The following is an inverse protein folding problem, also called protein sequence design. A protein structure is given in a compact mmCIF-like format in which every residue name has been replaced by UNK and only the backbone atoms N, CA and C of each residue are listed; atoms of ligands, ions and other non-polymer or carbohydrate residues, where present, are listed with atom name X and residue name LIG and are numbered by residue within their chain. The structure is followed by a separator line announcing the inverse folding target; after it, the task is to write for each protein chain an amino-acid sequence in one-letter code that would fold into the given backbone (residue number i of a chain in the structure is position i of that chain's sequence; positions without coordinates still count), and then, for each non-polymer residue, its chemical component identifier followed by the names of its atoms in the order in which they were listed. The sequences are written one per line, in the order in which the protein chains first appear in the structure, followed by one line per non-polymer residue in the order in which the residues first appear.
data_IF_209589304228
#
_entry.id   IF_209589304228
#
_cell.length_a   1.000
_cell.length_b   1.000
_cell.length_c   1.000
_cell.angle_alpha   90.00
_cell.angle_beta   90.00
_cell.angle_gamma   90.00
#
_symmetry.space_group_name_H-M   'P 1'
#
loop_
_entity.id
_entity.type
_entity.pdbx_description
1 polymer ?
#
# COMPACT_ATOMS: atom_id res chain seq x y z
N UNK A 1 -38.37 23.68 36.02
CA UNK A 1 -39.67 23.52 36.72
C UNK A 1 -40.96 22.73 35.53
N UNK A 2 -41.67 21.68 35.99
CA UNK A 2 -41.54 20.82 35.16
C UNK A 2 -42.80 20.43 34.26
N UNK A 3 -42.76 19.25 34.16
CA UNK A 3 -43.81 18.36 34.41
C UNK A 3 -44.88 18.60 32.80
N UNK A 4 -44.78 17.16 32.40
CA UNK A 4 -46.86 17.13 31.14
C UNK A 4 -46.84 15.33 30.91
N UNK A 5 -47.05 14.71 31.89
CA UNK A 5 -47.16 12.88 32.06
C UNK A 5 -48.80 13.04 32.09
N UNK A 6 -49.36 12.00 32.13
CA UNK A 6 -50.91 11.91 32.51
C UNK A 6 -51.87 11.58 31.42
N UNK A 7 -52.30 10.43 30.65
CA UNK A 7 -52.96 9.38 30.84
C UNK A 7 -54.50 9.39 31.73
N UNK A 8 -55.48 9.37 31.18
CA UNK A 8 -56.60 9.09 31.90
C UNK A 8 -58.03 7.97 30.99
N UNK A 9 -58.67 7.17 31.38
CA UNK A 9 -59.15 5.74 30.59
C UNK A 9 -60.50 5.66 30.78
N UNK A 10 -60.77 4.33 30.49
CA UNK A 10 -61.83 3.25 30.53
C UNK A 10 -63.42 4.02 30.73
N UNK A 11 -64.65 3.28 29.92
CA UNK A 11 -65.81 2.63 30.39
C UNK A 11 -66.04 1.46 29.43
N UNK A 12 -66.66 0.32 29.88
CA UNK A 12 -67.12 -0.56 29.70
C UNK A 12 -69.02 -0.26 29.74
N UNK A 13 -69.85 -1.01 28.25
CA UNK A 13 -70.99 -1.36 28.62
C UNK A 13 -71.05 -2.01 27.45
N UNK A 14 -71.33 -3.76 27.68
CA UNK A 14 -72.62 -4.72 28.13
C UNK A 14 -73.27 -5.00 26.83
N UNK A 15 -73.72 -6.15 26.95
CA UNK A 15 -74.45 -6.52 26.18
C UNK A 15 -74.68 -7.17 24.90
N UNK A 16 -74.97 -8.10 23.72
CA UNK A 16 -75.64 -9.50 24.23
C UNK A 16 -76.20 -10.23 22.79
N UNK A 17 -75.62 -10.84 22.75
CA UNK A 17 -76.60 -12.30 21.80
C UNK A 17 -76.94 -12.21 20.12
N UNK A 18 -76.16 -12.74 19.23
CA UNK A 18 -77.21 -13.37 18.42
C UNK A 18 -76.63 -14.30 17.89
N UNK A 19 -76.44 -15.80 17.86
CA UNK A 19 -76.14 -16.84 17.16
C UNK A 19 -76.72 -17.31 15.91
N UNK A 20 -75.17 -16.86 14.76
CA UNK A 20 -75.97 -17.67 13.76
C UNK A 20 -74.51 -18.72 13.33
N UNK A 21 -75.63 -20.02 13.05
CA UNK A 21 -75.15 -21.49 12.77
C UNK A 21 -74.52 -21.32 11.44
N UNK A 22 -73.59 -21.07 10.80
CA UNK A 22 -72.91 -21.30 9.82
C UNK A 22 -72.52 -22.48 9.78
N UNK A 23 -72.21 -23.77 8.53
CA UNK A 23 -71.97 -25.24 8.71
C UNK A 23 -70.47 -24.55 7.95
N UNK A 24 -69.44 -24.38 8.49
CA UNK A 24 -67.98 -24.77 7.95
C UNK A 24 -67.71 -25.82 7.28
N UNK A 25 -67.90 -26.06 6.08
CA UNK A 25 -67.53 -27.23 5.14
C UNK A 25 -65.99 -26.97 5.18
N UNK A 26 -65.11 -27.61 5.95
CA UNK A 26 -63.76 -27.73 6.07
C UNK A 26 -63.69 -28.45 5.23
N UNK A 27 -63.57 -28.19 3.85
CA UNK A 27 -62.62 -29.49 2.76
C UNK A 27 -60.53 -29.38 3.22
N UNK A 28 -60.44 -30.28 4.36
CA UNK A 28 -59.74 -30.44 4.58
C UNK A 28 -58.64 -30.91 3.25
N UNK A 29 -58.02 -30.43 3.12
CA UNK A 29 -56.63 -30.78 1.59
C UNK A 29 -56.07 -31.97 2.55
N UNK A 30 -55.99 -33.39 2.29
CA UNK A 30 -54.76 -34.24 2.51
C UNK A 30 -53.53 -33.74 2.38
N UNK A 31 -53.25 -33.53 3.41
CA UNK A 31 -51.48 -33.54 3.74
C UNK A 31 -51.15 -34.39 3.73
N UNK A 32 -50.20 -34.93 2.60
CA UNK A 32 -48.99 -35.90 2.16
C UNK A 32 -48.35 -35.90 3.53
N UNK A 33 -48.62 -37.09 3.78
CA UNK A 33 -47.29 -37.30 5.19
C UNK A 33 -45.79 -37.32 5.19
N UNK A 34 -45.35 -36.81 5.82
CA UNK A 34 -43.73 -36.61 6.00
C UNK A 34 -43.42 -37.71 5.21
N UNK A 35 -43.19 -37.82 3.89
CA UNK A 35 -42.15 -39.02 3.64
C UNK A 35 -40.62 -39.42 4.29
N UNK A 36 -40.74 -40.37 5.26
CA UNK A 36 -39.44 -40.41 5.46
C UNK A 36 -38.33 -40.99 4.43
N UNK A 37 -37.44 -39.69 4.64
CA UNK A 37 -36.11 -39.48 4.47
C UNK A 37 -35.32 -41.12 4.69
N UNK A 38 -34.61 -41.57 3.42
CA UNK A 38 -33.82 -42.93 4.10
C UNK A 38 -32.24 -42.00 4.43
N UNK A 39 -31.69 -42.84 5.28
CA UNK A 39 -30.30 -42.50 5.43
C UNK A 39 -28.94 -42.45 4.36
N UNK A 40 -29.52 -43.36 3.35
CA UNK A 40 -28.67 -43.55 1.96
C UNK A 40 -28.70 -42.02 1.24
N UNK A 41 -30.26 -41.78 0.75
CA UNK A 41 -30.34 -40.31 0.20
C UNK A 41 -29.79 -38.87 1.33
N UNK A 42 -29.87 -39.29 2.40
CA UNK A 42 -29.36 -38.18 3.03
C UNK A 42 -27.43 -37.98 2.64
N UNK A 43 -26.48 -39.30 2.98
CA UNK A 43 -25.68 -39.56 2.57
C UNK A 43 -24.90 -38.98 0.91
N UNK A 44 -25.95 -39.49 0.20
CA UNK A 44 -25.59 -39.29 -1.11
C UNK A 44 -25.75 -37.78 -1.51
N UNK A 45 -26.39 -37.09 -0.84
CA UNK A 45 -26.87 -35.54 -0.86
C UNK A 45 -26.12 -34.67 -0.56
N UNK A 46 -25.39 -34.76 1.06
CA UNK A 46 -24.36 -34.64 1.69
C UNK A 46 -23.11 -34.72 0.80
N UNK A 47 -23.18 -35.86 -0.06
CA UNK A 47 -21.81 -36.24 -0.08
C UNK A 47 -21.54 -35.04 -2.13
N UNK A 48 -22.40 -35.00 -2.49
CA UNK A 48 -22.66 -34.38 -3.98
C UNK A 48 -22.24 -33.13 -3.07
N UNK A 49 -23.30 -32.08 -2.52
CA UNK A 49 -23.21 -30.59 -1.71
C UNK A 49 -21.50 -30.66 -1.32
N UNK A 50 -20.81 -31.77 -0.26
CA UNK A 50 -19.49 -31.88 -0.26
C UNK A 50 -18.39 -31.64 -1.23
N UNK A 51 -19.00 -32.23 -2.58
CA UNK A 51 -17.70 -32.40 -3.95
C UNK A 51 -18.37 -31.45 -4.71
N UNK A 52 -19.35 -30.47 -4.72
CA UNK A 52 -19.52 -28.90 -5.66
C UNK A 52 -18.98 -28.24 -4.52
N UNK A 53 -19.07 -27.89 -3.03
CA UNK A 53 -18.32 -27.29 -1.84
C UNK A 53 -16.67 -26.89 -2.31
N UNK A 54 -15.91 -28.22 -2.57
CA UNK A 54 -14.95 -28.73 -2.90
C UNK A 54 -14.38 -28.05 -4.10
N UNK A 55 -15.52 -28.13 -5.17
CA UNK A 55 -15.00 -27.57 -6.47
C UNK A 55 -15.01 -26.20 -6.48
N UNK A 56 -15.79 -25.60 -5.70
CA UNK A 56 -16.11 -24.15 -5.53
C UNK A 56 -15.50 -23.04 -4.94
N UNK A 57 -15.02 -23.56 -3.47
CA UNK A 57 -14.19 -22.76 -2.73
C UNK A 57 -13.11 -22.48 -3.72
N UNK A 58 -11.65 -23.11 -3.88
CA UNK A 58 -10.94 -22.51 -4.99
C UNK A 58 -11.29 -21.69 -6.20
N UNK A 59 -12.41 -21.85 -6.19
CA UNK A 59 -12.58 -20.81 -7.74
C UNK A 59 -13.17 -19.40 -6.87
N UNK A 60 -13.72 -19.68 -6.13
CA UNK A 60 -14.22 -18.24 -5.13
C UNK A 60 -12.89 -17.55 -4.67
N UNK A 61 -11.83 -17.98 -4.18
CA UNK A 61 -10.85 -17.55 -3.86
C UNK A 61 -9.97 -16.37 -5.22
N UNK A 62 -9.70 -17.49 -5.73
CA UNK A 62 -9.26 -16.79 -7.39
C UNK A 62 -9.64 -15.60 -8.19
N UNK A 63 -11.61 -15.49 -8.05
CA UNK A 63 -11.84 -14.66 -8.22
C UNK A 63 -11.90 -13.37 -7.34
N UNK A 64 -11.76 -13.97 -6.02
CA UNK A 64 -11.61 -12.77 -4.82
C UNK A 64 -10.28 -11.76 -5.73
N UNK A 65 -9.23 -13.07 -5.36
CA UNK A 65 -7.76 -12.21 -5.93
C UNK A 65 -8.00 -11.55 -6.85
N UNK A 66 -8.30 -11.84 -8.31
CA UNK A 66 -8.63 -11.57 -9.61
C UNK A 66 -9.42 -9.66 -9.18
N UNK A 67 -9.95 -9.67 -8.34
CA UNK A 67 -10.92 -8.54 -8.15
C UNK A 67 -10.13 -7.59 -7.32
N UNK A 68 -9.31 -7.78 -6.20
CA UNK A 68 -8.76 -7.37 -5.54
C UNK A 68 -7.17 -7.15 -6.26
N UNK A 69 -6.63 -7.72 -6.72
CA UNK A 69 -5.42 -6.90 -8.19
C UNK A 69 -6.28 -5.92 -9.29
N UNK A 70 -7.08 -6.33 -9.34
CA UNK A 70 -7.80 -5.10 -10.59
C UNK A 70 -8.16 -4.01 -9.74
N UNK A 71 -8.73 -3.86 -8.36
CA UNK A 71 -8.72 -2.87 -7.53
C UNK A 71 -7.06 -1.98 -7.26
N UNK A 72 -6.01 -3.30 -6.61
CA UNK A 72 -4.38 -2.68 -6.93
C UNK A 72 -3.81 -1.97 -7.75
N UNK A 73 -4.44 -1.81 -8.88
CA UNK A 73 -4.55 -1.80 -10.46
C UNK A 73 -4.67 -0.45 -10.60
N UNK A 74 -6.31 -0.49 -9.93
CA UNK A 74 -6.57 0.92 -9.86
C UNK A 74 -6.26 2.22 -8.92
N UNK A 75 -6.25 1.29 -8.21
CA UNK A 75 -5.14 2.56 -6.92
C UNK A 75 -4.19 3.00 -7.67
N UNK A 76 -3.34 2.53 -8.21
CA UNK A 76 -1.87 2.72 -9.18
C UNK A 76 -2.54 3.74 -9.83
N UNK A 77 -3.69 3.57 -10.73
CA UNK A 77 -3.94 4.36 -11.83
C UNK A 77 -4.59 6.28 -11.37
N UNK A 78 -4.60 6.08 -10.61
CA UNK A 78 -5.30 7.10 -9.36
C UNK A 78 -4.57 7.85 -9.05
N UNK A 79 -3.39 7.09 -8.89
CA UNK A 79 -1.72 7.56 -8.72
C UNK A 79 -1.60 8.37 -9.52
N UNK A 80 -1.34 7.66 -10.54
CA UNK A 80 -1.00 8.51 -11.86
C UNK A 80 -1.71 9.52 -12.03
N UNK A 81 -2.57 9.29 -12.37
CA UNK A 81 -4.13 10.90 -12.97
C UNK A 81 -3.30 11.74 -11.52
N UNK A 82 -3.09 11.29 -10.41
CA UNK A 82 -2.99 12.70 -9.67
C UNK A 82 -1.54 13.21 -9.69
N UNK A 83 -0.54 12.29 -10.24
CA UNK A 83 0.82 12.53 -10.53
C UNK A 83 0.76 13.35 -12.18
N UNK A 84 0.25 13.22 -12.67
CA UNK A 84 -0.07 13.98 -14.01
C UNK A 84 -0.71 15.74 -13.60
N UNK A 85 -1.75 15.37 -12.67
CA UNK A 85 -2.39 16.62 -12.11
C UNK A 85 -1.69 17.64 -11.95
N UNK A 86 -0.92 17.07 -10.58
CA UNK A 86 0.22 17.89 -10.17
C UNK A 86 1.03 18.32 -11.06
N UNK A 87 1.77 17.38 -11.95
CA UNK A 87 2.46 17.94 -13.44
C UNK A 87 1.93 19.19 -14.06
N UNK A 88 0.56 18.96 -14.17
CA UNK A 88 -0.06 19.72 -15.45
C UNK A 88 -0.13 21.32 -14.77
N UNK A 89 -0.29 21.39 -13.44
CA UNK A 89 -0.87 22.45 -12.36
C UNK A 89 0.21 23.29 -11.83
N UNK A 90 1.81 22.48 -12.03
CA UNK A 90 3.03 22.98 -11.21
C UNK A 90 4.09 22.78 -11.97
N UNK A 91 3.98 22.24 -13.29
CA UNK A 91 5.29 21.99 -13.80
C UNK A 91 6.08 20.90 -13.54
N UNK A 92 5.79 20.03 -12.72
CA UNK A 92 6.92 19.33 -11.97
C UNK A 92 6.04 18.00 -11.33
N UNK A 93 6.84 16.75 -11.15
CA UNK A 93 6.34 15.59 -9.72
C UNK A 93 6.49 16.37 -8.98
N UNK A 94 6.36 15.54 -7.11
CA UNK A 94 5.93 16.19 -6.27
C UNK A 94 7.45 15.24 -5.94
N UNK A 95 8.47 15.97 -5.31
CA UNK A 95 10.01 15.48 -4.22
C UNK A 95 9.21 14.36 -3.47
N UNK A 96 9.98 13.73 -2.94
CA UNK A 96 9.88 12.51 -2.23
C UNK A 96 9.65 12.99 -0.34
N UNK A 97 10.65 13.89 -0.44
CA UNK A 97 10.15 15.30 0.44
C UNK A 97 11.09 16.25 0.09
N UNK A 98 10.87 17.56 1.36
CA UNK A 98 11.82 18.52 0.81
C UNK A 98 13.00 17.92 2.29
N UNK A 99 13.95 18.03 1.87
CA UNK A 99 15.50 18.06 3.13
C UNK A 99 15.84 19.37 3.16
N UNK A 100 15.69 20.44 4.08
CA UNK A 100 16.03 21.25 4.71
C UNK A 100 17.79 21.31 5.09
N UNK A 101 18.88 21.21 4.91
CA UNK A 101 20.03 21.28 5.59
C UNK A 101 20.26 22.08 6.89
N UNK A 102 19.56 23.34 7.13
CA UNK A 102 19.67 23.96 8.36
C UNK A 102 18.12 23.92 9.39
N UNK A 103 17.26 22.96 9.29
CA UNK A 103 16.39 23.04 9.78
C UNK A 103 16.36 21.57 11.00
N UNK A 104 16.23 21.83 12.00
CA UNK A 104 16.27 20.73 13.21
C UNK A 104 15.71 19.58 13.18
N UNK A 105 14.53 19.39 12.61
CA UNK A 105 13.74 18.27 12.37
C UNK A 105 14.32 17.50 11.12
N UNK A 106 14.11 16.38 11.65
CA UNK A 106 14.39 14.76 10.45
C UNK A 106 13.58 14.47 10.53
N UNK A 107 12.37 14.72 9.81
CA UNK A 107 11.54 14.02 9.56
C UNK A 107 10.55 15.33 8.66
N UNK A 108 9.77 15.00 7.20
CA UNK A 108 9.36 15.79 6.78
C UNK A 108 8.33 15.00 5.44
N UNK A 109 7.45 15.82 4.89
CA UNK A 109 6.41 15.42 4.25
C UNK A 109 6.60 14.72 2.88
N UNK A 110 6.23 13.42 2.77
CA UNK A 110 6.06 12.52 1.75
C UNK A 110 5.29 13.29 0.67
N UNK A 111 6.20 12.79 -0.63
CA UNK A 111 4.98 12.91 -2.02
C UNK A 111 3.46 13.00 -1.93
N UNK A 112 3.37 11.38 -1.37
CA UNK A 112 1.89 11.10 -0.94
C UNK A 112 1.04 11.76 -0.24
N UNK A 113 1.46 12.84 0.77
CA UNK A 113 0.95 14.20 1.11
C UNK A 113 0.79 15.54 0.61
N UNK A 114 2.01 15.68 -0.86
CA UNK A 114 1.60 16.40 -1.56
C UNK A 114 0.26 15.85 -2.46
N UNK A 115 -0.11 14.78 -2.93
CA UNK A 115 -0.71 14.78 -4.04
C UNK A 115 -2.69 14.83 -3.38
N UNK A 116 -1.94 14.91 -2.20
CA UNK A 116 -4.22 14.86 -1.49
C UNK A 116 -4.96 15.32 -2.37
N UNK A 117 -4.72 16.83 -2.80
CA UNK A 117 -5.49 17.72 -3.56
C UNK A 117 -6.17 17.01 -4.64
N UNK A 118 -5.27 16.20 -5.19
CA UNK A 118 -5.24 15.29 -6.46
C UNK A 118 -5.87 13.80 -6.40
N UNK A 119 -6.19 13.38 -5.24
CA UNK A 119 -6.78 12.90 -5.01
C UNK A 119 -8.54 12.48 -3.58
N UNK A 120 -8.69 13.55 -4.08
CA UNK A 120 -10.35 14.06 -3.25
C UNK A 120 -10.01 14.15 -1.54
N UNK A 121 -8.61 14.77 -1.58
CA UNK A 121 -8.68 14.78 -0.06
C UNK A 121 -7.97 16.23 -0.04
N UNK A 122 -8.34 16.93 -0.42
CA UNK A 122 -7.87 18.56 -0.44
C UNK A 122 -8.62 19.22 1.00
N UNK A 123 -9.38 19.22 1.86
CA UNK A 123 -10.57 18.61 3.24
C UNK A 123 -8.68 18.24 4.03
N UNK A 124 -7.96 17.44 3.69
CA UNK A 124 -7.02 17.05 4.95
C UNK A 124 -5.24 18.16 4.52
N UNK A 125 -5.17 17.76 2.81
CA UNK A 125 -4.16 18.64 2.74
C UNK A 125 -3.83 20.49 3.37
N UNK A 126 -5.06 20.92 3.12
CA UNK A 126 -5.51 22.20 4.21
C UNK A 126 -5.07 22.40 5.14
N UNK A 127 -5.18 20.86 5.92
CA UNK A 127 -4.79 21.00 7.41
C UNK A 127 -3.16 20.97 7.40
N UNK A 128 -2.36 20.80 6.44
CA UNK A 128 -0.71 21.16 6.50
C UNK A 128 -0.08 22.09 6.49
N UNK A 129 1.09 22.64 7.39
CA UNK A 129 1.63 23.19 7.26
C UNK A 129 2.87 22.75 6.76
N UNK A 130 3.62 23.26 5.69
CA UNK A 130 4.72 22.25 5.24
C UNK A 130 5.77 23.13 5.71
N UNK A 131 5.53 24.14 6.49
CA UNK A 131 6.96 24.74 7.33
C UNK A 131 7.47 23.94 8.53
N UNK A 132 6.30 22.98 8.81
CA UNK A 132 6.82 22.41 9.98
C UNK A 132 6.39 20.35 10.28
N UNK A 133 7.31 20.18 10.66
CA UNK A 133 7.66 18.27 10.24
C UNK A 133 6.07 17.50 10.54
N UNK A 134 6.23 16.72 10.26
CA UNK A 134 4.84 15.49 10.39
C UNK A 134 4.93 15.30 11.44
N UNK A 135 5.26 15.46 12.41
CA UNK A 135 5.60 14.69 13.83
C UNK A 135 4.95 15.80 14.33
N UNK A 136 4.97 17.19 14.29
CA UNK A 136 4.54 18.49 14.90
C UNK A 136 3.26 18.05 15.73
N UNK A 137 2.45 17.90 16.77
CA UNK A 137 1.36 17.94 17.19
C UNK A 137 0.51 18.19 16.83
N UNK A 138 0.23 19.59 16.50
CA UNK A 138 -0.53 20.04 15.38
C UNK A 138 -1.04 19.41 14.04
N UNK A 139 0.16 18.58 13.60
CA UNK A 139 -0.57 17.61 12.54
C UNK A 139 -0.70 16.08 12.75
N UNK A 140 -1.78 15.82 14.19
CA UNK A 140 -1.69 14.13 14.43
C UNK A 140 -2.90 13.80 13.90
N UNK A 141 -4.02 14.96 13.81
CA UNK A 141 -4.90 14.52 12.98
C UNK A 141 -5.00 14.19 11.67
N UNK A 142 -4.02 14.86 10.77
CA UNK A 142 -3.40 14.16 9.42
C UNK A 142 -2.99 13.21 9.73
N UNK A 143 -1.87 12.85 10.33
CA UNK A 143 -1.38 11.09 9.81
C UNK A 143 -2.12 9.99 9.77
N UNK A 144 -3.11 10.43 11.23
CA UNK A 144 -4.43 9.48 11.34
C UNK A 144 -5.37 9.15 10.62
N UNK A 145 -5.14 9.99 9.56
CA UNK A 145 -6.58 9.55 8.19
C UNK A 145 -5.70 8.70 7.96
N UNK A 146 -6.56 7.19 7.77
CA UNK A 146 -6.05 6.07 6.71
C UNK A 146 -6.55 6.72 4.76
N UNK A 147 -5.60 6.50 4.11
CA UNK A 147 -5.74 6.78 3.05
C UNK A 147 -6.09 5.78 2.17
N UNK A 148 -7.64 5.46 1.29
CA UNK A 148 -7.97 4.15 0.72
C UNK A 148 -7.40 3.93 -0.15
N UNK A 149 -6.99 5.21 -1.17
CA UNK A 149 -5.76 4.87 -2.15
C UNK A 149 -4.56 3.97 -1.65
N UNK A 150 -3.98 4.87 -0.88
CA UNK A 150 -2.65 4.38 -0.16
C UNK A 150 -2.40 2.51 -0.40
N UNK A 151 -3.68 1.88 -0.02
CA UNK A 151 -3.92 0.77 0.90
C UNK A 151 -4.08 -0.25 -0.23
N UNK A 152 -3.39 -1.72 -0.83
CA UNK A 152 -4.47 -2.42 -1.96
C UNK A 152 -4.54 -3.20 -0.45
N UNK A 153 -6.07 -4.16 -1.20
CA UNK A 153 -7.29 -4.58 -0.71
C UNK A 153 -6.45 -6.05 0.02
N UNK A 154 -5.29 -6.75 -0.90
CA UNK A 154 -4.63 -8.51 -0.79
C UNK A 154 -3.56 -7.37 0.56
N UNK A 155 -3.35 -6.16 1.01
CA UNK A 155 -2.27 -5.90 2.07
C UNK A 155 -3.19 -7.08 3.37
N UNK A 156 -2.31 -7.62 4.21
CA UNK A 156 -2.80 -8.78 5.71
C UNK A 156 -2.55 -7.64 6.72
N UNK A 157 -1.77 -6.74 6.74
CA UNK A 157 -1.65 -6.08 8.06
C UNK A 157 -2.16 -4.24 7.94
N UNK A 158 -3.21 -3.89 7.86
CA UNK A 158 -3.52 -2.47 7.72
C UNK A 158 -3.48 -1.88 8.57
N UNK A 159 -3.27 -2.26 10.24
CA UNK A 159 -3.29 -1.56 11.24
C UNK A 159 -2.85 -0.54 11.42
N UNK A 160 -2.44 0.54 11.76
CA UNK A 160 -2.07 1.95 12.54
C UNK A 160 -0.78 1.55 12.76
N UNK A 161 -0.06 2.54 12.78
CA UNK A 161 1.49 2.17 13.89
C UNK A 161 1.16 3.38 14.41
N UNK A 162 1.80 3.06 15.96
CA UNK A 162 1.50 4.14 16.87
C UNK A 162 3.02 4.00 17.83
N UNK A 163 3.10 5.93 17.28
CA UNK A 163 4.44 6.20 17.48
C UNK A 163 4.89 6.53 19.37
N UNK A 164 6.06 6.02 19.72
CA UNK A 164 6.45 5.94 21.15
C UNK A 164 5.63 7.64 21.80
N UNK A 165 5.92 8.70 20.65
CA UNK A 165 4.89 9.91 21.18
C UNK A 165 3.40 9.65 21.41
N UNK A 166 3.00 8.79 21.22
CA UNK A 166 1.31 9.00 20.60
C UNK A 166 0.76 9.20 19.24
N UNK A 167 1.66 9.62 18.55
CA UNK A 167 1.41 10.15 16.58
C UNK A 167 0.66 8.56 16.41
N UNK A 168 0.00 8.64 15.69
CA UNK A 168 -1.24 7.45 14.64
C UNK A 168 -0.39 7.69 13.64
N UNK A 169 -0.43 6.83 12.59
CA UNK A 169 0.13 6.56 11.57
C UNK A 169 -0.79 5.56 10.77
N UNK A 170 -0.85 5.55 8.90
CA UNK A 170 -1.60 4.57 8.68
C UNK A 170 -0.59 4.20 6.94
N UNK A 171 -0.35 2.40 7.10
CA UNK A 171 0.21 2.16 6.46
C UNK A 171 -0.09 2.35 4.52
N UNK A 172 0.87 2.30 4.09
CA UNK A 172 0.82 2.19 2.44
C UNK A 172 1.01 0.96 1.77
N UNK A 173 1.06 0.81 0.19
CA UNK A 173 0.83 -0.38 -0.20
C UNK A 173 1.98 -0.56 -1.51
N UNK A 174 2.17 1.08 -1.66
CA UNK A 174 2.91 1.51 -3.20
C UNK A 174 3.67 2.85 -2.86
N UNK A 175 4.84 2.31 -3.18
CA UNK A 175 6.20 3.27 -2.88
C UNK A 175 6.67 3.59 -4.12
N UNK A 176 7.37 4.93 -4.18
CA UNK A 176 7.55 5.84 -5.34
C UNK A 176 8.84 5.35 -5.50
N UNK A 177 9.08 5.42 -6.81
CA UNK A 177 10.60 5.41 -7.23
C UNK A 177 11.38 5.91 -7.14
N UNK A 178 12.43 5.73 -6.26
CA UNK A 178 13.50 6.62 -5.94
C UNK A 178 14.97 6.38 -6.36
N UNK A 179 15.02 5.43 -7.11
CA UNK A 179 15.98 4.66 -8.32
C UNK A 179 16.34 3.43 -7.59
N UNK A 180 17.64 2.91 -8.44
CA UNK A 180 18.47 1.83 -8.38
C UNK A 180 19.11 1.28 -7.07
N UNK A 181 19.32 2.58 -6.39
CA UNK A 181 20.65 2.11 -5.23
C UNK A 181 20.67 3.42 -4.51
N UNK A 182 21.72 4.27 -4.64
CA UNK A 182 21.61 5.16 -4.38
C UNK A 182 20.10 6.31 -4.42
N UNK A 183 20.09 7.02 -3.09
CA UNK A 183 18.78 7.65 -3.14
C UNK A 183 19.43 9.11 -2.70
N UNK A 184 20.12 9.32 -2.09
CA UNK A 184 20.46 10.28 -1.30
C UNK A 184 21.66 10.91 -0.45
N UNK A 185 22.13 12.21 -1.33
CA UNK A 185 23.13 12.13 -0.09
C UNK A 185 23.49 14.15 0.55
N UNK A 186 22.85 13.64 1.72
CA UNK A 186 22.81 15.26 2.67
C UNK A 186 24.00 16.13 2.25
N UNK A 187 24.73 16.28 2.94
CA UNK A 187 26.00 17.33 2.87
C UNK A 187 25.89 17.77 1.11
N UNK A 188 25.97 16.77 0.21
CA UNK A 188 26.18 17.53 -1.29
C UNK A 188 24.53 17.99 -2.27
N UNK A 189 23.60 17.50 -1.18
CA UNK A 189 22.35 17.45 -2.30
C UNK A 189 22.30 16.75 -3.59
N UNK A 190 23.32 15.35 -3.46
CA UNK A 190 23.15 14.61 -4.80
C UNK A 190 21.81 13.94 -4.22
N UNK A 191 21.46 13.01 -5.32
CA UNK A 191 19.98 12.51 -5.45
C UNK A 191 20.05 11.51 -6.29
N UNK A 192 19.41 10.45 -6.08
CA UNK A 192 19.74 9.25 -7.50
C UNK A 192 19.20 9.40 -8.40
N UNK A 193 18.92 8.10 -9.29
CA UNK A 193 18.63 7.64 -10.38
C UNK A 193 16.95 7.87 -10.62
N UNK A 194 16.23 7.76 -9.42
CA UNK A 194 15.17 7.18 -9.70
C UNK A 194 14.28 8.91 -10.00
N UNK A 195 12.67 8.21 -10.58
CA UNK A 195 11.92 9.54 -11.03
C UNK A 195 11.91 10.47 -9.88
N UNK A 196 11.13 9.77 -8.81
CA UNK A 196 11.38 11.01 -7.47
C UNK A 196 12.64 10.50 -6.91
N UNK A 197 12.44 12.20 -6.53
CA UNK A 197 14.13 12.48 -5.39
C UNK A 197 13.92 13.07 -4.40
N UNK A 198 14.87 13.29 -3.35
CA UNK A 198 14.79 14.44 -2.06
C UNK A 198 15.05 15.49 -2.23
N UNK A 199 14.71 16.38 -2.23
CA UNK A 199 14.60 18.08 -2.46
C UNK A 199 14.53 18.63 -3.99
N UNK A 200 14.92 18.36 -5.15
CA UNK A 200 14.71 18.07 -6.18
C UNK A 200 13.50 17.72 -7.03
N UNK A 201 12.82 18.38 -7.36
CA UNK A 201 11.19 18.37 -7.99
C UNK A 201 11.76 17.74 -9.28
N UNK A 202 11.18 16.65 -10.21
CA UNK A 202 11.67 16.24 -10.99
C UNK A 202 10.71 16.86 -12.37
N UNK A 203 10.76 17.00 -13.73
CA UNK A 203 10.04 17.37 -14.76
C UNK A 203 9.82 16.26 -15.57
N UNK A 204 8.61 15.95 -16.45
CA UNK A 204 8.36 14.77 -17.46
C UNK A 204 9.64 14.89 -18.25
N UNK A 205 9.97 15.96 -18.59
CA UNK A 205 11.12 16.10 -19.93
C UNK A 205 12.69 15.66 -19.06
N UNK A 206 12.87 15.12 -18.05
CA UNK A 206 14.00 14.66 -16.95
C UNK A 206 14.24 13.22 -17.26
N UNK A 207 12.86 12.49 -17.78
CA UNK A 207 12.46 11.19 -17.97
C UNK A 207 12.80 10.47 -19.60
N UNK A 208 14.11 10.54 -19.50
CA UNK A 208 15.03 9.85 -20.94
C UNK A 208 15.20 9.26 -21.35
N UNK A 209 14.66 7.99 -20.63
CA UNK A 209 14.26 6.55 -20.52
C UNK A 209 12.72 6.41 -21.33
N UNK A 210 11.85 7.27 -21.39
CA UNK A 210 10.59 7.28 -21.93
C UNK A 210 9.84 7.06 -20.82
N UNK A 211 8.38 7.86 -20.99
CA UNK A 211 7.75 7.53 -19.58
C UNK A 211 7.06 6.05 -19.71
N UNK A 212 6.99 5.33 -20.46
CA UNK A 212 6.55 4.16 -20.80
C UNK A 212 7.55 2.84 -20.52
N UNK A 213 8.64 3.97 -20.38
CA UNK A 213 9.58 2.38 -19.79
C UNK A 213 9.98 2.75 -18.57
N UNK A 214 9.60 3.91 -17.61
CA UNK A 214 10.00 4.54 -16.80
C UNK A 214 9.05 3.89 -15.54
N UNK A 215 9.62 3.27 -14.56
CA UNK A 215 7.96 2.92 -13.21
C UNK A 215 8.24 4.39 -12.34
N UNK A 216 7.27 4.80 -12.36
CA UNK A 216 7.10 5.90 -10.79
C UNK A 216 6.45 4.96 -9.89
N UNK A 217 5.90 4.13 -9.74
CA UNK A 217 4.87 3.63 -8.59
C UNK A 217 5.26 1.99 -8.36
N UNK A 218 5.68 0.94 -7.65
CA UNK A 218 5.64 -0.19 -7.44
C UNK A 218 4.60 -0.76 -6.33
N UNK A 219 4.22 -1.38 -6.24
CA UNK A 219 3.94 -2.16 -5.02
C UNK A 219 4.63 -2.71 -4.04
N UNK A 220 4.58 -2.33 -2.55
CA UNK A 220 5.55 -2.28 -1.12
C UNK A 220 4.38 -2.81 -0.09
N UNK A 221 4.70 -3.80 0.73
CA UNK A 221 4.02 -4.43 1.93
C UNK A 221 4.35 -3.95 3.15
N UNK A 222 3.54 -3.65 3.80
CA UNK A 222 3.01 -2.38 5.11
C UNK A 222 3.60 -3.65 6.02
N UNK A 223 3.79 -2.43 6.72
CA UNK A 223 5.06 -3.59 8.11
C UNK A 223 5.85 -4.45 7.91
N UNK A 224 7.02 -3.96 6.71
CA UNK A 224 8.28 -4.80 6.26
C UNK A 224 9.40 -4.20 7.42
N UNK A 225 9.98 -4.99 7.97
CA UNK A 225 10.68 -4.87 8.75
C UNK A 225 12.27 -4.56 7.87
N UNK A 226 12.82 -3.47 8.77
CA UNK A 226 14.09 -2.99 7.23
C UNK A 226 15.45 -2.76 8.71
N UNK A 227 16.42 -2.74 8.14
CA UNK A 227 17.64 -2.11 8.73
C UNK A 227 17.98 -0.68 8.32
N UNK A 228 18.46 0.02 9.44
CA UNK A 228 18.91 1.30 9.24
C UNK A 228 20.20 1.69 10.04
N UNK A 229 20.42 2.96 9.33
CA UNK A 229 21.98 3.85 9.85
C UNK A 229 23.24 2.85 9.97
N UNK A 230 23.21 2.17 8.77
CA UNK A 230 24.75 1.55 8.97
C UNK A 230 25.63 1.71 8.45
N UNK A 231 25.43 3.37 7.49
CA UNK A 231 26.44 3.84 6.98
C UNK A 231 27.64 3.10 5.86
N UNK A 232 27.04 1.77 5.85
CA UNK A 232 27.79 0.64 4.70
C UNK A 232 26.83 1.17 3.55
N UNK A 233 27.44 1.33 2.40
CA UNK A 233 28.57 1.93 2.02
C UNK A 233 28.54 3.31 2.46
N UNK A 234 29.49 3.72 3.00
CA UNK A 234 30.01 5.32 3.39
C UNK A 234 30.37 5.85 2.27
N UNK A 235 30.13 5.52 1.05
CA UNK A 235 31.41 6.07 0.13
C UNK A 235 30.05 6.78 -0.92
N UNK A 236 30.43 7.61 -1.48
CA UNK A 236 29.63 8.16 -3.02
C UNK A 236 30.18 7.31 -3.91
N UNK A 237 29.10 7.23 -4.94
CA UNK A 237 29.57 6.46 -6.40
C UNK A 237 29.58 4.87 -6.21
N UNK A 238 29.48 4.27 -4.94
CA UNK A 238 28.97 2.86 -4.89
C UNK A 238 28.39 2.31 -5.99
N UNK A 239 28.78 1.61 -6.83
CA UNK A 239 27.82 0.92 -7.92
C UNK A 239 26.38 -0.11 -7.19
N UNK A 240 25.67 -0.44 -7.53
CA UNK A 240 24.61 -0.99 -7.36
C UNK A 240 25.50 -2.27 -7.31
N UNK A 241 24.80 -3.43 -5.78
CA UNK A 241 25.46 -4.55 -5.90
C UNK A 241 25.00 -5.69 -7.48
N UNK A 242 25.83 -6.30 -7.88
CA UNK A 242 25.94 -6.85 -8.40
C UNK A 242 24.90 -8.27 -9.30
N UNK A 243 24.61 -8.61 -7.89
CA UNK A 243 23.43 -9.15 -7.91
C UNK A 243 23.11 -9.58 -6.44
N UNK A 244 22.41 -10.29 -6.15
CA UNK A 244 21.56 -11.07 -4.86
C UNK A 244 22.59 -11.31 -3.79
N UNK A 245 24.02 -11.96 -4.33
CA UNK A 245 25.02 -12.22 -3.17
C UNK A 245 25.55 -11.13 -2.77
N UNK A 246 26.01 -10.32 -3.76
CA UNK A 246 26.80 -8.84 -3.69
C UNK A 246 25.77 -8.23 -2.48
N UNK A 247 24.32 -8.29 -3.00
CA UNK A 247 23.32 -7.22 -1.98
C UNK A 247 23.68 -7.35 -0.47
N UNK A 248 23.81 -8.51 -0.24
CA UNK A 248 23.93 -9.08 1.25
C UNK A 248 24.72 -8.42 1.86
N UNK A 249 26.18 -8.10 1.40
CA UNK A 249 26.97 -7.74 1.93
C UNK A 249 26.35 -6.25 3.09
N UNK A 250 25.61 -5.79 2.30
CA UNK A 250 25.18 -3.98 3.10
C UNK A 250 23.59 -4.35 3.99
N UNK A 251 23.10 -5.74 3.94
CA UNK A 251 22.03 -5.78 5.21
C UNK A 251 22.18 -6.19 6.11
N UNK A 252 22.71 -4.52 6.96
CA UNK A 252 23.09 -4.71 7.71
C UNK A 252 22.50 -3.23 8.62
N UNK A 253 22.84 -2.85 10.22
CA UNK A 253 22.56 -1.44 10.80
C UNK A 253 21.42 -2.13 12.24
N UNK A 254 20.55 -1.14 12.40
CA UNK A 254 20.00 -1.24 13.18
C UNK A 254 18.19 -1.79 12.97
N UNK A 255 17.77 -2.43 13.38
CA UNK A 255 16.57 -2.99 12.96
C UNK A 255 15.49 -2.19 13.42
N UNK A 256 14.35 -2.42 12.94
CA UNK A 256 13.32 -1.57 12.90
C UNK A 256 11.94 -2.59 12.21
N UNK A 257 10.82 -2.26 12.79
CA UNK A 257 9.76 -3.57 12.00
C UNK A 257 8.78 -2.45 11.67
N UNK A 258 8.84 -1.63 11.20
CA UNK A 258 7.74 -0.67 10.97
C UNK A 258 7.65 -0.29 9.68
N UNK A 259 8.61 -0.66 8.56
CA UNK A 259 8.43 -0.27 7.36
C UNK A 259 7.29 -0.02 6.56
N UNK A 260 7.33 1.08 5.61
CA UNK A 260 6.06 1.23 5.15
C UNK A 260 4.65 1.46 5.84
N UNK A 261 4.69 1.69 7.36
CA UNK A 261 3.49 2.14 7.97
C UNK A 261 3.28 3.54 8.06
N UNK A 262 4.16 4.95 7.45
CA UNK A 262 3.58 6.20 7.59
C UNK A 262 3.88 6.54 6.47
N UNK A 263 2.27 6.47 6.10
CA UNK A 263 2.37 7.47 4.14
C UNK A 263 2.59 9.10 4.34
N UNK A 264 3.03 10.02 5.84
CA UNK A 264 3.23 11.26 5.34
C UNK A 264 4.58 10.98 5.70
N UNK A 265 5.53 10.23 6.14
CA UNK A 265 7.17 9.98 6.34
C UNK A 265 7.71 9.87 4.50
N UNK A 266 8.69 10.72 3.67
CA UNK A 266 8.85 10.95 2.74
C UNK A 266 10.21 10.56 2.40
N UNK A 267 10.68 9.62 3.75
CA UNK A 267 11.99 8.35 3.83
C UNK A 267 11.47 7.76 2.72
N UNK A 268 12.50 6.74 2.17
CA UNK A 268 12.71 5.66 1.33
C UNK A 268 12.02 4.52 1.14
N UNK A 269 12.20 4.17 3.15
CA UNK A 269 11.59 2.78 3.12
C UNK A 269 10.06 3.07 3.70
N UNK A 270 9.56 4.16 4.39
CA UNK A 270 8.29 4.50 4.33
C UNK A 270 7.22 4.77 3.30
N UNK A 271 7.78 5.66 2.24
CA UNK A 271 6.99 5.73 1.05
C UNK A 271 7.81 5.65 -0.55
N UNK A 272 8.63 5.18 -0.69
CA UNK A 272 9.73 4.85 -1.58
C UNK A 272 9.74 3.50 -1.99
N UNK A 273 10.37 3.26 -2.67
CA UNK A 273 10.78 1.63 -3.62
C UNK A 273 12.41 2.05 -4.40
N UNK A 274 12.78 0.85 -4.33
CA UNK A 274 14.33 0.79 -4.99
C UNK A 274 14.27 -0.64 -6.18
N UNK A 275 14.49 -0.63 -7.16
CA UNK A 275 14.98 -1.25 -8.03
C UNK A 275 16.42 -2.23 -7.76
N UNK A 276 16.82 -1.88 -6.59
CA UNK A 276 18.28 -2.86 -6.28
C UNK A 276 18.02 -4.58 -6.46
N UNK A 277 16.71 -5.21 -6.16
CA UNK A 277 16.70 -6.31 -6.41
C UNK A 277 15.39 -6.78 -6.92
N UNK A 278 14.87 -7.80 -7.71
CA UNK A 278 13.76 -7.99 -8.67
C UNK A 278 12.63 -8.03 -7.54
N UNK A 279 11.33 -7.98 -7.88
CA UNK A 279 10.53 -7.76 -7.46
C UNK A 279 10.15 -9.57 -6.33
N UNK A 280 9.35 -9.44 -5.34
CA UNK A 280 9.11 -10.29 -4.56
C UNK A 280 10.72 -11.01 -3.76
N UNK A 281 11.98 -10.26 -3.63
CA UNK A 281 13.05 -10.95 -3.22
C UNK A 281 12.92 -11.00 -2.17
N UNK A 282 13.45 -11.98 -1.44
CA UNK A 282 13.23 -12.04 0.13
C UNK A 282 15.09 -12.02 0.59
N UNK A 283 14.98 -11.29 1.59
CA UNK A 283 16.64 -10.82 2.18
C UNK A 283 16.47 -11.08 3.47
N UNK A 284 17.15 -12.26 3.54
CA UNK A 284 16.96 -12.85 4.85
C UNK A 284 17.96 -12.20 5.56
N UNK A 285 17.58 -11.64 7.26
CA UNK A 285 18.47 -11.05 8.35
C UNK A 285 17.70 -11.46 9.70
N UNK A 286 18.50 -12.08 10.82
CA UNK A 286 17.97 -12.74 11.59
C UNK A 286 18.26 -11.50 13.29
N UNK A 287 17.79 -11.63 13.85
CA UNK A 287 17.50 -10.88 14.87
C UNK A 287 17.17 -11.48 16.38
N UNK A 288 17.72 -11.98 17.10
CA UNK A 288 17.27 -12.31 18.02
C UNK A 288 16.57 -13.56 18.18
N UNK A 289 17.23 -14.44 17.26
CA UNK A 289 17.12 -15.95 16.52
C UNK A 289 16.00 -16.05 15.38
N UNK A 290 15.26 -14.98 15.90
CA UNK A 290 14.14 -15.06 14.64
C UNK A 290 14.42 -14.42 13.35
N UNK A 291 14.30 -15.30 11.86
CA UNK A 291 14.69 -14.71 10.74
C UNK A 291 13.33 -13.88 10.27
N UNK A 292 14.06 -12.66 9.14
CA UNK A 292 13.20 -11.86 8.72
C UNK A 292 13.33 -11.57 7.76
N UNK A 293 12.02 -11.28 6.52
CA UNK A 293 12.60 -10.78 4.92
C UNK A 293 12.40 -9.26 4.88
N UNK A 294 13.82 -8.48 5.43
CA UNK A 294 13.95 -7.06 5.50
C UNK A 294 14.22 -6.70 4.19
N UNK A 295 14.20 -4.62 4.48
CA UNK A 295 14.93 -4.14 3.31
C UNK A 295 15.74 -3.44 4.06
N UNK A 296 16.44 -2.47 3.17
CA UNK A 296 17.85 -1.93 3.86
C UNK A 296 18.08 -0.59 3.62
N UNK A 297 18.20 0.68 4.46
CA UNK A 297 17.77 1.61 4.18
C UNK A 297 19.51 2.69 4.67
N UNK A 298 21.12 2.20 4.26
CA UNK A 298 21.86 2.17 4.81
C UNK A 298 22.17 3.79 5.40
N UNK A 299 21.23 4.74 4.74
CA UNK A 299 21.25 6.65 5.99
C UNK A 299 19.91 6.73 5.64
N UNK A 300 18.90 6.79 6.31
CA UNK A 300 17.88 7.87 6.30
C UNK A 300 18.44 9.16 6.24
N UNK A 301 17.65 9.81 5.19
CA UNK A 301 18.09 10.62 4.23
C UNK A 301 18.13 11.79 4.66
N UNK A 302 17.20 12.25 6.33
CA UNK A 302 17.43 12.97 7.06
C UNK A 302 17.55 13.59 8.05
N UNK A 303 17.95 12.10 8.56
CA UNK A 303 18.61 11.48 10.02
C UNK A 303 19.91 10.96 10.12
N UNK A 304 20.67 10.52 9.21
CA UNK A 304 22.07 10.55 8.92
C UNK A 304 22.34 11.41 8.15
N UNK A 305 22.89 12.86 8.37
CA UNK A 305 23.32 13.80 7.26
C UNK A 305 24.81 13.38 7.40
N UNK A 306 25.61 12.53 7.32
CA UNK A 306 26.92 12.59 7.53
C UNK A 306 27.41 11.70 6.04
N UNK A 307 26.60 10.56 5.84
CA UNK A 307 26.75 9.24 5.08
C UNK A 307 25.81 9.18 3.76
N UNK A 308 26.13 8.70 2.46
CA UNK A 308 25.20 8.31 1.69
C UNK A 308 24.06 7.55 1.84
N UNK A 309 22.50 7.59 1.50
CA UNK A 309 21.49 6.68 1.85
C UNK A 309 21.80 5.74 0.31
N UNK A 310 21.98 4.51 0.79
CA UNK A 310 21.79 3.82 -0.51
C UNK A 310 20.49 2.80 0.06
N UNK A 311 19.69 2.36 -0.69
CA UNK A 311 18.58 1.97 -0.01
C UNK A 311 18.31 0.17 -1.13
N UNK A 312 17.78 -0.74 0.27
CA UNK A 312 16.99 -2.38 -0.78
C UNK A 312 15.69 -1.98 -0.34
N UNK A 313 14.79 -1.18 -0.65
CA UNK A 313 13.47 -1.04 -0.51
C UNK A 313 12.59 -2.31 -1.67
N UNK A 314 12.41 -3.34 -1.70
CA UNK A 314 12.42 -4.56 -2.96
C UNK A 314 10.91 -4.14 -2.37
N UNK A 315 10.41 -4.17 -4.09
CA UNK A 315 9.26 -3.89 -4.42
C UNK A 315 8.40 -5.84 -3.81
N UNK A 316 7.04 -5.46 -3.04
CA UNK A 316 6.54 -6.78 -2.69
C UNK A 316 5.56 -6.71 -2.90
N UNK A 317 4.93 -7.87 -3.02
CA UNK A 317 3.00 -8.09 -3.55
C UNK A 317 2.41 -8.95 -2.77
N UNK A 318 1.23 -9.57 -2.75
CA UNK A 318 0.71 -10.34 -2.33
C UNK A 318 -0.15 -11.25 -3.23
N UNK A 319 0.27 -10.53 -4.28
CA UNK A 319 -0.57 -11.02 -5.84
C UNK A 319 0.44 -12.20 -6.26
N UNK A 320 -0.10 -13.13 -6.49
CA UNK A 320 0.49 -14.43 -7.12
C UNK A 320 1.53 -13.82 -8.40
N UNK A 321 2.81 -14.44 -8.33
CA UNK A 321 3.47 -14.41 -9.62
C UNK A 321 4.30 -13.15 -9.77
N UNK A 322 4.20 -11.89 -8.97
CA UNK A 322 4.40 -10.61 -9.58
C UNK A 322 3.81 -9.09 -8.81
N UNK A 323 4.77 -8.27 -9.00
CA UNK A 323 4.24 -6.92 -8.26
C UNK A 323 3.52 -6.51 -9.35
N UNK A 324 2.18 -5.72 -9.13
CA UNK A 324 1.92 -4.30 -9.64
C UNK A 324 2.79 -3.34 -9.89
N UNK A 325 2.72 -2.63 -11.10
CA UNK A 325 3.55 -1.60 -10.98
C UNK A 325 2.92 -0.29 -11.99
N UNK A 326 2.93 1.44 -11.88
CA UNK A 326 2.33 2.35 -12.55
C UNK A 326 3.84 2.35 -12.98
N UNK A 327 3.72 3.04 -14.28
CA UNK A 327 4.88 3.79 -15.32
C UNK A 327 3.83 5.04 -15.62
N UNK A 328 5.34 6.14 -15.64
CA UNK A 328 5.26 7.27 -15.84
C UNK A 328 4.48 8.20 -17.06
N UNK A 329 3.50 6.75 -17.61
CA UNK A 329 2.89 7.05 -19.11
C UNK A 329 1.31 6.88 -18.43
N UNK A 330 1.25 6.72 -17.04
CA UNK A 330 0.04 6.57 -16.47
C UNK A 330 -0.77 4.73 -16.64
N UNK A 331 0.11 4.03 -17.43
CA UNK A 331 -0.02 2.78 -17.72
C UNK A 331 0.36 1.90 -16.08
N UNK A 332 -0.56 0.82 -16.13
CA UNK A 332 -0.59 0.31 -14.67
C UNK A 332 -0.44 -1.17 -14.82
N UNK A 333 0.41 -2.17 -15.34
CA UNK A 333 0.46 -3.84 -14.93
C UNK A 333 1.57 -4.46 -14.14
N UNK A 334 1.09 -5.31 -14.03
CA UNK A 334 1.99 -6.73 -13.08
C UNK A 334 3.13 -6.53 -13.70
N UNK A 335 4.21 -7.03 -13.36
CA UNK A 335 5.45 -7.31 -13.77
C UNK A 335 5.81 -8.82 -13.11
N UNK A 336 6.57 -9.47 -13.42
CA UNK A 336 7.03 -11.06 -12.76
C UNK A 336 7.84 -10.83 -11.98
N UNK A 337 8.17 -12.10 -11.40
CA UNK A 337 8.94 -12.24 -10.60
C UNK A 337 10.01 -12.53 -11.19
N UNK A 338 10.13 -12.85 -12.60
CA UNK A 338 10.94 -13.83 -13.64
C UNK A 338 11.77 -13.09 -14.69
N UNK A 339 11.51 -11.61 -14.18
CA UNK A 339 12.04 -10.60 -14.76
C UNK A 339 13.52 -10.33 -14.03
N UNK A 340 14.55 -10.08 -15.81
CA UNK A 340 15.86 -9.99 -14.85
C UNK A 340 16.47 -8.99 -14.26
N UNK A 341 17.23 -9.09 -13.53
CA UNK A 341 17.83 -8.05 -12.69
C UNK A 341 18.08 -6.78 -13.58
N UNK A 342 18.86 -7.10 -14.77
CA UNK A 342 19.36 -5.60 -15.75
C UNK A 342 17.87 -5.13 -16.40
N UNK A 343 16.95 -5.60 -16.31
CA UNK A 343 15.91 -4.80 -17.27
C UNK A 343 15.20 -4.56 -16.13
N UNK A 344 14.91 -5.25 -15.06
CA UNK A 344 14.41 -4.44 -13.24
C UNK A 344 14.95 -2.77 -13.06
N UNK A 345 16.48 -3.22 -13.22
CA UNK A 345 16.98 -1.91 -13.33
C UNK A 345 16.96 -0.80 -14.07
N UNK A 346 16.63 -1.07 -15.57
CA UNK A 346 16.72 -0.19 -16.01
C UNK A 346 14.97 0.54 -16.16
N UNK A 347 14.43 0.00 -15.46
CA UNK A 347 12.87 0.04 -15.21
C UNK A 347 12.68 1.14 -13.86
N UNK A 348 14.14 1.09 -13.49
CA UNK A 348 13.89 1.76 -11.92
C UNK A 348 14.70 3.69 -11.98
N UNK A 349 15.14 3.70 -13.69
CA UNK A 349 15.95 4.83 -13.56
C UNK A 349 15.25 6.24 -14.78
N UNK A 350 15.32 6.90 -14.04
CA UNK A 350 14.97 8.39 -15.08
C UNK A 350 15.53 8.29 -16.32
N UNK A 351 17.16 8.31 -16.43
CA UNK A 351 17.86 8.23 -17.67
C UNK A 351 19.09 7.62 -17.31
N UNK A 352 18.81 6.04 -17.57
CA UNK A 352 20.26 4.99 -17.55
C UNK A 352 20.30 4.76 -18.85
N UNK A 353 19.31 5.40 -19.98
CA UNK A 353 19.72 5.16 -21.16
C UNK A 353 19.58 3.35 -21.91
N UNK A 354 18.81 2.44 -20.88
CA UNK A 354 18.55 1.22 -21.71
C UNK A 354 17.35 1.22 -22.17
N UNK A 355 17.77 0.37 -23.52
CA UNK A 355 16.12 0.23 -24.39
C UNK A 355 15.65 -1.05 -24.11
N UNK A 356 14.49 -0.72 -22.96
CA UNK A 356 13.76 -2.25 -22.25
C UNK A 356 12.85 -2.47 -23.80
N UNK A 357 12.75 -4.01 -24.28
CA UNK A 357 11.63 -4.68 -24.46
C UNK A 357 10.40 -4.96 -24.05
N UNK A 358 9.55 -4.65 -24.59
CA UNK A 358 8.28 -5.35 -24.19
C UNK A 358 8.19 -7.12 -23.84
N UNK A 359 9.05 -7.58 -24.54
CA UNK A 359 9.01 -9.11 -24.55
C UNK A 359 9.89 -9.27 -23.29
N UNK A 360 10.35 -8.65 -22.67
CA UNK A 360 11.22 -8.48 -21.15
C UNK A 360 10.52 -8.49 -20.16
N UNK A 361 9.14 -7.80 -20.66
CA UNK A 361 8.55 -7.67 -19.31
C UNK A 361 7.76 -8.65 -19.16
N UNK A 362 7.44 -10.10 -19.40
CA UNK A 362 6.92 -10.79 -19.85
C UNK A 362 6.74 -11.92 -18.67
#
# INVERSE_FOLDING_TARGET
MPTGLWQRPLSEAAEAHAAVTESRDSHALPWLGPRAFTLIELLVVIAIIGLLMALLLPAIQRVREAANRARCLNNLKQIGIALHSHHSQLDYFPPAMIIQPAVSYTDNWSLQARLLPYIEQDNLHRQINFALPYSDPSHWQVSRVPIPIFLCPSETKKVPFVEPSGQIQFPINYGANLGVWFVYHAPSGLSGDGVFSHTYPRQISEILDGTSNTVGYAEVKAWTPYLANSCNPNALNVPPPADYNAAMAYVSGTFRDNGHTEWVDGKVHQTGVTFTLPPNTKVPYTNNGNVYDVDVNTARESHTQTCPSYAIITSRSYHPGGVNVLFMDGSARQIRNTISLPVWRALGTRAGGEVVNQNDLQ
#
